data_IF_574690392430
#
_entry.id   IF_574690392430
#
_cell.length_a   1.000
_cell.length_b   1.000
_cell.length_c   1.000
_cell.angle_alpha   90.00
_cell.angle_beta   90.00
_cell.angle_gamma   90.00
#
_symmetry.space_group_name_H-M   'P 1'
#
loop_
_entity.id
_entity.type
_entity.pdbx_description
1 polymer ?
#
# COMPACT_ATOMS: atom_id res chain seq x y z
N UNK A 1 48.66 -1.29 11.00
CA UNK A 1 49.39 -1.67 11.52
C UNK A 1 50.68 -1.33 12.33
N UNK A 2 50.65 -1.75 13.62
CA UNK A 2 52.14 -1.29 14.63
C UNK A 2 53.20 -1.71 14.38
N UNK A 3 54.36 -1.37 14.15
CA UNK A 3 55.46 -2.01 13.57
C UNK A 3 56.52 -2.17 15.08
N UNK A 4 56.54 -3.38 15.10
CA UNK A 4 57.59 -3.35 16.52
C UNK A 4 58.39 -4.65 16.64
N UNK A 5 59.61 -4.47 17.30
CA UNK A 5 60.22 -5.44 17.27
C UNK A 5 59.90 -6.65 18.44
N UNK A 6 59.19 -6.18 18.65
CA UNK A 6 58.73 -6.86 20.32
C UNK A 6 57.08 -7.16 20.12
N UNK A 7 56.53 -7.92 19.08
CA UNK A 7 55.02 -8.07 18.33
C UNK A 7 54.43 -8.92 18.98
N UNK A 8 54.92 -10.01 19.86
CA UNK A 8 54.14 -10.69 20.90
C UNK A 8 54.46 -9.94 22.28
N UNK A 9 54.84 -8.96 22.24
CA UNK A 9 55.13 -8.36 23.93
C UNK A 9 54.08 -8.13 24.36
N UNK A 10 54.10 -8.50 25.75
CA UNK A 10 52.75 -7.68 26.48
C UNK A 10 52.61 -5.89 26.30
N UNK A 11 53.57 -5.10 26.08
CA UNK A 11 53.25 -3.70 25.66
C UNK A 11 52.67 -3.72 24.37
N UNK A 12 53.26 -4.57 23.93
CA UNK A 12 52.51 -4.00 21.85
C UNK A 12 51.42 -4.65 21.84
N UNK A 13 51.23 -5.53 22.46
CA UNK A 13 49.34 -6.03 22.49
C UNK A 13 48.76 -4.97 23.19
N UNK A 14 49.25 -4.80 24.32
CA UNK A 14 48.07 -3.40 25.03
C UNK A 14 48.51 -1.81 24.42
N UNK A 15 49.18 -1.23 23.49
CA UNK A 15 48.93 -0.21 22.86
C UNK A 15 48.22 -0.82 21.10
N UNK A 16 48.22 -1.87 20.75
CA UNK A 16 47.62 -2.06 19.82
C UNK A 16 45.82 -2.10 20.31
N UNK A 17 45.70 -2.50 21.46
CA UNK A 17 44.22 -2.83 21.52
C UNK A 17 43.96 -0.98 22.32
N UNK A 18 44.73 -0.51 22.88
CA UNK A 18 44.41 0.70 22.95
C UNK A 18 44.35 1.65 21.78
N UNK A 19 44.88 1.35 20.49
CA UNK A 19 44.78 2.00 19.86
C UNK A 19 43.13 1.84 18.60
N UNK A 20 43.51 0.51 19.00
CA UNK A 20 42.06 -0.26 17.92
C UNK A 20 40.65 0.35 18.97
N UNK A 21 40.87 0.48 19.64
CA UNK A 21 39.80 1.52 20.95
C UNK A 21 39.45 2.74 20.32
N UNK A 22 40.57 3.14 20.30
CA UNK A 22 41.09 4.85 20.08
C UNK A 22 40.45 5.33 18.54
N UNK A 23 40.79 4.35 17.69
CA UNK A 23 40.59 4.35 16.54
C UNK A 23 39.54 3.76 15.64
N UNK A 24 38.89 2.89 16.33
CA UNK A 24 37.71 1.62 15.77
C UNK A 24 38.04 1.06 14.33
N UNK A 25 39.26 0.76 14.53
CA UNK A 25 40.34 -0.24 13.36
C UNK A 25 40.83 -1.30 14.13
N UNK A 26 41.11 -2.16 13.64
CA UNK A 26 41.98 -3.17 13.39
C UNK A 26 43.41 -2.86 13.56
N UNK A 27 44.05 -3.10 14.71
CA UNK A 27 45.92 -3.01 14.82
C UNK A 27 46.67 -4.22 15.25
N UNK A 28 47.41 -4.70 13.92
CA UNK A 28 48.19 -5.75 14.46
C UNK A 28 49.84 -5.01 14.95
N UNK A 29 50.09 -5.72 15.50
CA UNK A 29 51.46 -5.39 16.36
C UNK A 29 52.52 -6.51 14.95
N UNK A 30 53.09 -6.34 14.53
CA UNK A 30 53.85 -7.06 13.61
C UNK A 30 55.35 -6.55 13.57
N UNK A 31 56.16 -7.06 13.52
CA UNK A 31 57.88 -6.99 13.56
C UNK A 31 58.13 -7.07 11.73
N UNK A 32 57.89 -5.99 10.98
CA UNK A 32 58.18 -5.73 9.92
C UNK A 32 59.49 -6.49 8.78
N UNK A 33 60.24 -6.53 10.35
CA UNK A 33 62.31 -7.00 9.80
C UNK A 33 62.28 -8.42 9.29
N UNK A 34 61.35 -8.89 10.20
CA UNK A 34 61.34 -9.88 10.41
C UNK A 34 59.65 -11.26 9.87
N UNK A 35 59.31 -10.43 8.99
CA UNK A 35 57.56 -10.87 8.96
C UNK A 35 57.94 -12.04 7.96
N UNK A 36 57.28 -13.08 8.46
CA UNK A 36 56.61 -13.74 7.60
C UNK A 36 55.71 -13.99 6.56
N UNK A 37 55.70 -14.99 5.69
CA UNK A 37 54.60 -15.13 4.82
C UNK A 37 53.02 -15.26 5.52
N UNK A 38 52.80 -16.10 6.49
CA UNK A 38 51.47 -16.29 7.56
C UNK A 38 51.20 -14.82 8.05
N UNK A 39 52.28 -13.87 8.54
CA UNK A 39 52.06 -12.67 8.61
C UNK A 39 51.61 -11.87 7.92
N UNK A 40 52.20 -11.99 6.60
CA UNK A 40 51.66 -11.04 5.65
C UNK A 40 49.99 -11.41 4.76
N UNK A 41 50.05 -12.60 5.14
CA UNK A 41 48.48 -13.54 5.16
C UNK A 41 47.56 -12.72 6.37
N UNK A 42 48.00 -12.56 7.41
CA UNK A 42 47.53 -12.16 8.28
C UNK A 42 46.90 -10.66 8.50
N UNK A 43 47.77 -9.88 7.78
CA UNK A 43 47.62 -8.47 7.98
C UNK A 43 46.35 -8.30 6.43
N UNK A 44 46.75 -9.15 5.24
CA UNK A 44 45.33 -8.93 3.87
C UNK A 44 44.51 -9.15 4.86
N UNK A 45 44.07 -10.64 5.68
CA UNK A 45 42.83 -10.43 6.07
C UNK A 45 42.31 -9.63 7.15
N UNK A 46 43.23 -9.29 7.77
CA UNK A 46 42.36 -7.58 8.45
C UNK A 46 41.96 -6.48 7.96
N UNK A 47 42.80 -6.33 6.69
CA UNK A 47 42.58 -5.58 5.90
C UNK A 47 41.20 -5.01 4.98
N UNK A 48 41.52 -6.76 4.83
CA UNK A 48 39.91 -7.08 3.85
C UNK A 48 38.49 -6.87 4.73
N UNK A 49 38.74 -7.24 6.15
CA UNK A 49 37.82 -6.96 7.22
C UNK A 49 37.48 -5.54 7.24
N UNK A 50 38.52 -5.11 7.11
CA UNK A 50 38.14 -3.01 7.36
C UNK A 50 37.92 -2.87 6.05
N UNK A 51 37.23 -2.90 5.27
CA UNK A 51 36.40 -2.65 4.18
C UNK A 51 35.00 -2.50 4.52
N UNK A 52 34.24 -1.83 3.93
CA UNK A 52 33.04 -0.88 3.64
C UNK A 52 32.32 -2.31 2.77
N UNK A 53 31.24 -2.22 3.21
CA UNK A 53 30.30 -3.55 2.73
C UNK A 53 29.73 -2.33 1.42
N UNK A 54 30.16 -2.97 0.32
CA UNK A 54 29.30 -1.93 -1.25
C UNK A 54 27.85 -2.53 -1.08
N UNK A 55 27.58 -3.33 -0.63
CA UNK A 55 26.72 -4.33 -0.90
C UNK A 55 25.53 -5.41 0.08
N UNK A 56 24.44 -4.87 0.72
CA UNK A 56 23.88 -5.96 1.67
C UNK A 56 22.68 -6.49 0.68
N UNK A 57 22.49 -7.52 0.46
CA UNK A 57 21.54 -7.83 -0.03
C UNK A 57 20.75 -9.06 1.30
N UNK A 58 19.69 -8.61 1.44
CA UNK A 58 18.69 -9.26 2.25
C UNK A 58 17.73 -10.10 1.67
N UNK A 59 17.83 -11.70 1.87
CA UNK A 59 16.89 -12.29 1.04
C UNK A 59 15.14 -12.30 1.99
N UNK A 60 14.32 -12.18 1.72
CA UNK A 60 13.38 -12.58 3.08
C UNK A 60 12.25 -13.27 1.99
N UNK A 61 11.72 -13.67 2.75
CA UNK A 61 10.17 -14.36 1.83
C UNK A 61 9.14 -13.55 1.41
N UNK A 62 9.23 -14.36 0.47
CA UNK A 62 8.20 -13.18 -0.81
C UNK A 62 7.26 -12.72 -0.22
N UNK A 63 6.24 -13.39 0.75
CA UNK A 63 4.75 -13.24 0.90
C UNK A 63 5.10 -11.71 2.05
N UNK A 64 6.77 -11.95 2.58
CA UNK A 64 6.29 -10.42 3.39
C UNK A 64 6.55 -8.84 2.13
N UNK A 65 6.90 -9.18 1.43
CA UNK A 65 7.41 -8.27 0.17
C UNK A 65 6.00 -7.57 -0.06
N UNK A 66 5.24 -8.42 -0.29
CA UNK A 66 3.88 -8.45 -0.78
C UNK A 66 2.27 -7.78 -0.02
N UNK A 67 2.91 -8.15 1.46
CA UNK A 67 2.20 -7.48 2.15
C UNK A 67 2.10 -5.46 2.38
N UNK A 68 0.98 -5.06 2.95
CA UNK A 68 1.04 -3.55 2.88
C UNK A 68 1.49 -3.16 3.38
N UNK A 69 2.21 -2.37 3.16
CA UNK A 69 2.95 -0.90 4.30
C UNK A 69 2.58 -0.23 5.31
N UNK A 70 1.49 -0.60 5.45
CA UNK A 70 0.73 -0.51 6.49
C UNK A 70 0.85 -1.46 7.51
N UNK A 71 0.84 -2.65 7.14
CA UNK A 71 0.56 -3.83 7.75
C UNK A 71 2.11 -4.18 8.92
N UNK A 72 1.51 -4.57 10.76
CA UNK A 72 2.33 -4.31 11.48
C UNK A 72 3.93 -5.51 11.49
N UNK A 73 3.50 -6.80 10.71
CA UNK A 73 4.48 -7.21 10.85
C UNK A 73 5.45 -6.61 9.71
N UNK A 74 4.88 -6.14 8.25
CA UNK A 74 5.78 -5.42 7.69
C UNK A 74 6.64 -4.32 7.79
N UNK A 75 6.34 -3.37 8.79
CA UNK A 75 6.19 -1.86 9.57
C UNK A 75 7.56 -2.71 10.71
N UNK A 76 7.84 -3.61 11.76
CA UNK A 76 8.63 -4.12 12.29
C UNK A 76 9.58 -4.31 11.71
N UNK A 77 9.35 -5.48 10.72
CA UNK A 77 10.45 -5.82 9.74
C UNK A 77 11.39 -4.30 9.07
N UNK A 78 11.05 -3.54 8.72
CA UNK A 78 11.26 -2.32 7.92
C UNK A 78 11.90 -1.50 9.21
N UNK A 79 11.52 -1.54 10.18
CA UNK A 79 12.64 -0.83 11.44
C UNK A 79 13.77 -1.60 11.66
N UNK A 80 13.41 -2.96 11.62
CA UNK A 80 14.80 -3.91 12.47
C UNK A 80 16.02 -3.43 11.53
N UNK A 81 15.18 -3.64 9.79
CA UNK A 81 16.46 -3.28 8.71
C UNK A 81 17.01 -2.14 8.55
N UNK A 82 16.21 -1.12 8.36
CA UNK A 82 16.81 0.04 8.90
C UNK A 82 17.25 0.68 10.22
N UNK A 83 17.57 0.18 11.32
CA UNK A 83 18.09 -0.17 11.95
C UNK A 83 19.58 -1.04 12.38
N UNK A 84 19.50 -1.81 11.29
CA UNK A 84 20.76 -2.73 11.11
C UNK A 84 21.34 -1.89 9.99
N UNK A 85 20.58 -1.14 9.24
CA UNK A 85 21.58 -0.64 7.53
C UNK A 85 22.51 0.95 7.98
N UNK A 86 21.89 1.25 8.84
CA UNK A 86 22.15 2.65 9.87
C UNK A 86 23.91 2.47 10.37
N UNK A 87 23.75 1.34 11.16
CA UNK A 87 24.23 0.74 12.14
C UNK A 87 26.18 0.37 11.77
N UNK A 88 25.91 -0.32 10.96
CA UNK A 88 26.67 -0.85 10.53
C UNK A 88 27.03 -1.15 9.05
N UNK A 89 28.65 -0.65 8.72
CA UNK A 89 29.09 -0.40 7.29
C UNK A 89 30.14 -1.70 7.08
N UNK A 90 31.34 -1.64 7.90
CA UNK A 90 32.37 -2.85 7.39
C UNK A 90 31.90 -4.45 7.48
N UNK A 91 32.94 -5.15 6.33
CA UNK A 91 32.80 -6.21 6.78
C UNK A 91 32.57 -7.29 7.96
N UNK A 92 33.56 -6.80 8.76
CA UNK A 92 33.83 -7.68 10.05
C UNK A 92 32.55 -7.05 11.09
N UNK A 93 31.65 -6.54 10.68
CA UNK A 93 29.92 -6.23 11.14
C UNK A 93 29.08 -7.13 10.26
N UNK A 94 29.32 -7.94 9.66
CA UNK A 94 28.61 -8.88 8.72
C UNK A 94 27.87 -9.99 10.06
N UNK A 95 28.64 -10.76 10.77
CA UNK A 95 28.33 -11.71 11.98
C UNK A 95 27.26 -10.74 13.18
N UNK A 96 27.61 -9.17 13.32
CA UNK A 96 27.05 -8.20 14.46
C UNK A 96 25.35 -8.25 13.65
N UNK A 97 25.75 -7.50 12.26
CA UNK A 97 24.30 -7.73 11.87
C UNK A 97 23.34 -8.98 11.72
N UNK A 98 23.87 -10.13 11.53
CA UNK A 98 23.26 -11.01 11.57
C UNK A 98 22.67 -11.75 12.87
N UNK A 99 23.66 -10.97 14.13
CA UNK A 99 23.18 -11.31 15.35
C UNK A 99 21.92 -10.20 16.19
N UNK A 100 21.85 -9.01 15.60
CA UNK A 100 20.65 -7.80 15.35
C UNK A 100 19.33 -8.45 14.94
N UNK A 101 19.60 -9.20 13.54
CA UNK A 101 18.90 -9.30 13.30
C UNK A 101 18.23 -10.71 13.81
N UNK A 102 18.93 -11.77 14.20
CA UNK A 102 18.11 -12.88 15.08
C UNK A 102 17.82 -12.43 16.43
N UNK A 103 17.99 -11.40 17.03
CA UNK A 103 17.07 -10.76 18.24
C UNK A 103 15.40 -10.75 17.44
N UNK A 104 15.50 -9.94 16.24
CA UNK A 104 14.09 -10.08 16.50
C UNK A 104 13.16 -11.24 16.18
N UNK A 105 11.83 -11.54 17.38
CA UNK A 105 11.16 -12.22 17.08
C UNK A 105 10.25 -12.61 16.35
N UNK A 106 10.44 -12.02 15.24
CA UNK A 106 9.90 -12.26 13.69
C UNK A 106 10.34 -13.47 12.51
N UNK A 107 11.87 -13.47 13.21
CA UNK A 107 12.88 -14.06 12.08
C UNK A 107 13.06 -15.62 13.07
N UNK A 108 12.67 -16.57 12.23
CA UNK A 108 13.47 -18.14 12.77
C UNK A 108 14.82 -18.37 12.60
N UNK A 109 15.26 -18.09 11.35
CA UNK A 109 16.88 -18.18 11.35
C UNK A 109 17.11 -17.09 10.65
N UNK A 110 18.31 -16.35 10.57
CA UNK A 110 19.18 -15.37 9.71
C UNK A 110 20.51 -15.79 9.61
N UNK A 111 20.79 -16.17 8.46
CA UNK A 111 22.29 -16.87 7.63
C UNK A 111 23.04 -15.95 6.75
N UNK A 112 24.31 -15.90 7.04
CA UNK A 112 25.14 -14.90 6.23
C UNK A 112 25.33 -16.58 4.90
N UNK A 113 24.85 -16.81 3.98
CA UNK A 113 24.54 -17.65 2.67
C UNK A 113 26.23 -17.02 1.87
N UNK A 114 26.44 -15.75 1.46
CA UNK A 114 27.51 -15.57 1.40
C UNK A 114 28.25 -14.10 1.50
N UNK A 115 29.40 -14.37 1.56
CA UNK A 115 30.59 -13.03 1.70
C UNK A 115 31.58 -13.04 1.00
N UNK A 116 31.53 -11.98 0.04
CA UNK A 116 32.45 -12.04 -0.79
C UNK A 116 33.50 -10.43 -0.69
N UNK A 117 34.61 -10.33 0.01
CA UNK A 117 35.22 -9.84 -0.07
C UNK A 117 36.25 -8.89 -1.27
N UNK A 118 35.99 -9.34 -2.04
CA UNK A 118 36.61 -8.93 -3.48
C UNK A 118 35.63 -7.95 -4.00
N UNK A 119 34.14 -8.26 -4.35
CA UNK A 119 32.82 -6.95 -4.27
C UNK A 119 32.91 -6.48 -3.52
N UNK A 120 32.57 -6.84 -2.04
CA UNK A 120 32.29 -5.67 -1.23
C UNK A 120 30.31 -6.44 -1.15
N UNK A 121 30.46 -7.49 -1.50
CA UNK A 121 28.69 -8.27 -1.59
C UNK A 121 28.61 -9.10 -0.19
N UNK A 122 27.72 -8.85 0.66
CA UNK A 122 27.42 -9.54 1.53
C UNK A 122 25.64 -10.32 1.08
N UNK A 123 25.79 -11.26 1.40
CA UNK A 123 24.28 -12.16 1.20
C UNK A 123 23.28 -12.87 2.79
N UNK A 124 22.57 -11.99 3.09
CA UNK A 124 21.91 -12.64 4.08
C UNK A 124 20.49 -13.07 4.15
N UNK A 125 20.42 -14.68 4.42
CA UNK A 125 18.90 -15.20 4.48
C UNK A 125 18.57 -15.23 5.72
N UNK A 126 17.05 -14.50 5.54
CA UNK A 126 16.50 -14.50 7.04
C UNK A 126 15.65 -15.83 6.21
N UNK A 127 14.74 -16.50 7.20
CA UNK A 127 13.44 -17.41 7.37
C UNK A 127 12.62 -16.97 8.68
N UNK A 128 11.26 -16.97 8.37
CA UNK A 128 10.26 -16.78 8.99
C UNK A 128 9.20 -17.56 9.45
N UNK A 129 8.66 -18.35 10.54
CA UNK A 129 8.06 -19.51 11.01
C UNK A 129 6.63 -19.28 9.84
N UNK A 130 6.69 -21.21 9.92
CA UNK A 130 5.23 -21.31 9.41
C UNK A 130 3.60 -20.46 10.06
N UNK A 131 4.06 -20.51 11.56
CA UNK A 131 2.85 -19.95 12.65
C UNK A 131 2.65 -18.49 11.56
N UNK A 132 3.54 -17.74 12.07
CA UNK A 132 3.80 -16.44 11.79
C UNK A 132 2.90 -15.80 10.10
N UNK A 133 3.64 -16.99 8.99
CA UNK A 133 2.58 -16.84 7.83
C UNK A 133 1.13 -17.24 8.08
N UNK A 134 1.12 -18.69 8.81
CA UNK A 134 -0.40 -18.84 8.70
C UNK A 134 -1.40 -17.80 9.68
N UNK A 135 -0.60 -17.07 10.56
CA UNK A 135 -1.43 -15.88 11.50
C UNK A 135 -1.39 -14.79 10.55
N UNK A 136 -0.73 -14.48 9.78
CA UNK A 136 -1.28 -13.35 8.91
C UNK A 136 -2.42 -13.79 7.97
N UNK A 137 -2.35 -15.02 7.18
CA UNK A 137 -3.46 -15.67 6.32
C UNK A 137 -4.90 -15.29 7.00
N UNK A 138 -4.33 -15.71 8.01
CA UNK A 138 -6.03 -15.85 9.03
C UNK A 138 -7.02 -14.74 9.41
N UNK A 139 -5.54 -13.61 9.00
CA UNK A 139 -6.05 -12.54 9.99
C UNK A 139 -6.66 -12.04 8.31
N UNK A 140 -6.03 -11.83 7.22
CA UNK A 140 -6.48 -11.47 6.01
C UNK A 140 -7.75 -12.21 5.84
N UNK A 141 -7.65 -13.33 5.78
CA UNK A 141 -8.69 -14.72 4.83
C UNK A 141 -9.84 -14.62 6.31
N UNK A 142 -9.31 -14.47 7.28
CA UNK A 142 -10.80 -15.17 8.50
C UNK A 142 -10.36 -16.50 9.01
N UNK A 143 -11.47 -17.26 8.97
CA UNK A 143 -11.91 -18.56 9.19
C UNK A 143 -11.67 -19.84 8.34
N UNK A 144 -11.30 -19.20 7.14
CA UNK A 144 -11.72 -19.84 5.84
C UNK A 144 -10.14 -20.50 5.61
N UNK A 145 -9.52 -20.34 6.08
CA UNK A 145 -7.90 -20.59 6.36
C UNK A 145 -8.00 -22.31 6.93
N UNK A 146 -8.60 -22.64 7.83
CA UNK A 146 -8.60 -24.15 8.22
C UNK A 146 -9.50 -24.98 7.19
N UNK A 147 -10.68 -24.59 6.27
CA UNK A 147 -11.47 -25.51 5.42
C UNK A 147 -11.31 -25.13 3.78
N UNK A 148 -10.60 -26.15 3.26
CA UNK A 148 -9.97 -26.13 2.08
C UNK A 148 -11.24 -25.60 1.45
N UNK A 149 -12.45 -26.09 1.49
CA UNK A 149 -13.74 -25.88 0.67
C UNK A 149 -13.84 -23.90 0.76
N UNK A 150 -13.90 -23.88 2.12
CA UNK A 150 -14.02 -22.42 1.72
C UNK A 150 -13.06 -21.58 1.28
N UNK A 151 -11.69 -21.92 1.53
CA UNK A 151 -10.78 -21.15 0.79
C UNK A 151 -10.88 -20.96 -0.42
N UNK A 152 -11.38 -22.38 -1.30
CA UNK A 152 -11.81 -22.72 -2.70
C UNK A 152 -12.80 -21.28 -3.62
N UNK A 153 -13.78 -21.21 -2.03
CA UNK A 153 -15.08 -20.48 -3.05
C UNK A 153 -14.90 -18.93 -2.56
N UNK A 154 -13.85 -18.34 -1.72
CA UNK A 154 -13.58 -17.24 -0.91
C UNK A 154 -11.83 -17.09 -2.87
N UNK A 155 -11.83 -17.77 -2.89
CA UNK A 155 -11.07 -17.52 -4.26
C UNK A 155 -11.46 -17.70 -5.36
N UNK A 156 -12.59 -17.89 -5.54
CA UNK A 156 -13.82 -17.77 -6.57
C UNK A 156 -14.75 -16.46 -6.77
N UNK A 157 -14.90 -16.19 -5.78
CA UNK A 157 -16.01 -15.50 -5.67
C UNK A 157 -15.00 -13.55 -5.62
N UNK A 158 -13.62 -13.38 -4.58
CA UNK A 158 -12.70 -12.46 -4.80
C UNK A 158 -12.19 -12.13 -6.11
N UNK A 159 -12.32 -13.41 -7.40
CA UNK A 159 -12.01 -13.63 -8.34
C UNK A 159 -13.26 -12.91 -9.35
N UNK A 160 -13.97 -13.51 -9.20
CA UNK A 160 -15.32 -12.62 -9.90
C UNK A 160 -15.76 -10.75 -9.29
N UNK A 161 -15.52 -10.76 -8.02
CA UNK A 161 -15.62 -9.63 -7.73
C UNK A 161 -14.92 -8.29 -7.91
N UNK A 162 -13.48 -9.34 -8.20
CA UNK A 162 -12.31 -8.31 -8.99
C UNK A 162 -12.45 -8.20 -10.42
N UNK A 163 -12.69 -8.97 -11.04
CA UNK A 163 -13.00 -8.55 -12.84
C UNK A 163 -14.43 -7.45 -12.70
N UNK A 164 -15.71 -8.28 -11.51
CA UNK A 164 -16.78 -7.10 -12.09
C UNK A 164 -15.74 -5.62 -11.36
N UNK A 165 -14.94 -5.50 -10.28
CA UNK A 165 -14.72 -3.94 -10.19
C UNK A 165 -13.15 -3.28 -11.03
N UNK A 166 -12.91 -4.32 -11.89
CA UNK A 166 -11.75 -4.10 -12.79
C UNK A 166 -12.66 -3.66 -13.95
N UNK A 167 -13.77 -3.72 -14.12
CA UNK A 167 -14.68 -3.19 -15.43
C UNK A 167 -14.66 -1.96 -15.00
N UNK A 168 -15.20 -1.50 -13.89
CA UNK A 168 -16.23 -0.18 -13.66
C UNK A 168 -14.77 0.73 -12.60
N UNK A 169 -14.05 0.39 -12.24
CA UNK A 169 -12.87 1.04 -11.43
C UNK A 169 -12.33 2.78 -11.85
N UNK A 170 -12.22 2.34 -13.89
CA UNK A 170 -12.15 3.64 -14.14
C UNK A 170 -13.27 4.76 -14.19
N UNK A 171 -14.26 3.99 -14.43
CA UNK A 171 -15.72 4.73 -14.33
C UNK A 171 -15.75 5.24 -12.84
N UNK A 172 -15.50 4.50 -11.98
CA UNK A 172 -15.51 5.42 -10.44
C UNK A 172 -14.48 6.53 -10.20
N UNK A 173 -13.15 6.31 -10.61
CA UNK A 173 -12.04 7.12 -10.63
C UNK A 173 -12.78 8.61 -11.59
N UNK A 174 -13.27 8.48 -12.72
CA UNK A 174 -14.33 9.51 -13.44
C UNK A 174 -14.96 10.21 -12.75
N UNK A 175 -15.57 9.48 -11.98
CA UNK A 175 -17.11 9.73 -11.27
C UNK A 175 -16.86 10.48 -10.75
N UNK A 176 -15.80 10.77 -9.75
CA UNK A 176 -14.94 10.99 -8.23
C UNK A 176 -14.17 12.06 -8.87
N UNK A 177 -13.93 12.15 -10.03
CA UNK A 177 -12.50 13.92 -10.38
C UNK A 177 -13.85 14.41 -10.59
N UNK A 178 -14.93 14.05 -11.97
CA UNK A 178 -15.40 15.20 -12.49
C UNK A 178 -16.79 15.05 -12.45
N UNK A 179 -17.52 14.19 -11.97
CA UNK A 179 -19.17 13.93 -11.78
C UNK A 179 -19.78 12.49 -12.79
N UNK A 180 -18.70 12.55 -13.65
CA UNK A 180 -19.37 11.88 -14.23
C UNK A 180 -18.18 10.62 -15.07
N UNK A 181 -18.67 9.55 -15.10
CA UNK A 181 -17.98 8.03 -15.38
C UNK A 181 -18.58 7.06 -16.65
N UNK A 182 -17.13 6.73 -17.64
CA UNK A 182 -18.62 5.65 -18.54
C UNK A 182 -17.72 4.57 -18.41
N UNK A 183 -18.19 3.48 -17.90
CA UNK A 183 -17.47 1.99 -18.16
C UNK A 183 -17.89 1.11 -19.69
N UNK A 184 -16.94 1.17 -20.45
CA UNK A 184 -17.04 0.36 -21.46
C UNK A 184 -16.82 -0.97 -21.36
N UNK A 185 -17.96 -0.94 -22.04
CA UNK A 185 -18.39 -2.97 -22.31
C UNK A 185 -17.68 -3.44 -22.76
N UNK A 186 -17.19 -4.77 -21.81
CA UNK A 186 -15.95 -5.84 -22.44
C UNK A 186 -16.39 -6.81 -23.41
N UNK A 187 -15.11 -7.13 -24.52
CA UNK A 187 -15.77 -7.71 -25.55
C UNK A 187 -16.22 -8.93 -25.68
N UNK A 188 -16.73 -9.45 -24.11
CA UNK A 188 -17.34 -10.91 -23.69
C UNK A 188 -19.00 -10.44 -23.82
N UNK A 189 -19.04 -8.83 -23.61
CA UNK A 189 -20.36 -8.69 -23.17
C UNK A 189 -20.75 -7.79 -25.10
N UNK A 190 -20.61 -7.95 -25.84
CA UNK A 190 -20.61 -7.64 -27.06
C UNK A 190 -21.36 -8.39 -27.60
N UNK A 191 -22.61 -8.35 -28.36
CA UNK A 191 -23.39 -9.35 -29.03
C UNK A 191 -23.24 -8.99 -30.22
N UNK A 192 -22.46 -9.82 -31.30
CA UNK A 192 -22.40 -9.16 -32.75
C UNK A 192 -23.28 -9.97 -33.33
N UNK A 193 -24.68 -8.94 -34.16
CA UNK A 193 -25.45 -9.34 -35.09
C UNK A 193 -25.13 -9.96 -36.25
N UNK A 194 -26.08 -10.86 -36.72
CA UNK A 194 -25.35 -11.65 -37.96
C UNK A 194 -24.86 -10.83 -39.02
N UNK A 195 -24.14 -11.13 -40.22
CA UNK A 195 -23.36 -10.29 -41.01
C UNK A 195 -24.52 -10.01 -42.12
N UNK A 196 -24.81 -9.18 -42.47
CA UNK A 196 -25.60 -8.72 -43.44
C UNK A 196 -24.57 -7.76 -44.65
N UNK A 197 -24.61 -8.53 -45.96
CA UNK A 197 -24.21 -7.85 -47.35
C UNK A 197 -25.02 -6.68 -47.43
N UNK A 198 -24.47 -5.79 -47.42
CA UNK A 198 -25.26 -4.44 -48.19
C UNK A 198 -24.59 -3.65 -49.79
N UNK A 199 -25.22 -3.39 -50.54
CA UNK A 199 -24.81 -3.19 -51.66
C UNK A 199 -25.07 -1.26 -52.08
N UNK A 200 -24.41 -0.89 -52.11
CA UNK A 200 -24.25 0.57 -52.61
C UNK A 200 -23.85 1.06 -54.06
N UNK A 201 -24.33 0.95 -55.09
CA UNK A 201 -24.21 1.00 -56.35
C UNK A 201 -23.64 0.19 -57.34
N UNK A 202 -22.45 0.08 -57.58
CA UNK A 202 -21.86 -1.11 -58.46
C UNK A 202 -20.43 -1.89 -57.20
N UNK A 203 -20.97 -1.42 -55.99
CA UNK A 203 -20.06 -2.25 -54.70
C UNK A 203 -20.75 -2.83 -53.64
N UNK A 204 -20.05 -4.00 -53.44
CA UNK A 204 -20.63 -4.75 -52.20
C UNK A 204 -20.12 -4.12 -50.66
N UNK A 205 -20.45 -4.83 -49.66
CA UNK A 205 -19.70 -4.92 -48.32
C UNK A 205 -20.31 -5.25 -47.68
N UNK A 206 -19.87 -5.47 -46.13
CA UNK A 206 -20.65 -6.11 -45.32
C UNK A 206 -21.10 -5.30 -44.35
N UNK A 207 -22.28 -5.73 -43.98
CA UNK A 207 -23.00 -4.73 -42.14
C UNK A 207 -22.22 -5.13 -41.33
N UNK A 208 -21.61 -5.33 -40.16
CA UNK A 208 -21.64 -5.80 -38.97
C UNK A 208 -21.80 -4.82 -37.89
N UNK A 209 -22.85 -5.15 -36.82
CA UNK A 209 -23.83 -4.64 -35.93
C UNK A 209 -22.96 -5.08 -34.81
N UNK A 210 -22.66 -4.49 -33.66
CA UNK A 210 -22.30 -5.11 -32.87
C UNK A 210 -23.33 -4.33 -31.62
N UNK A 211 -24.00 -5.07 -30.75
CA UNK A 211 -24.66 -4.34 -29.44
C UNK A 211 -23.64 -4.34 -28.30
N UNK A 212 -23.49 -3.69 -27.32
CA UNK A 212 -23.03 -3.64 -25.89
C UNK A 212 -23.14 -2.56 -25.55
N UNK A 213 -23.76 -2.78 -23.93
CA UNK A 213 -24.04 -1.94 -22.87
C UNK A 213 -22.88 -1.01 -21.94
N UNK A 214 -23.61 0.48 -22.68
CA UNK A 214 -22.61 1.28 -21.88
C UNK A 214 -23.30 1.58 -20.74
N UNK A 215 -22.28 1.47 -19.56
CA UNK A 215 -22.81 1.93 -18.13
C UNK A 215 -22.30 3.05 -17.61
N UNK A 216 -23.23 4.34 -17.43
CA UNK A 216 -23.14 5.46 -17.39
C UNK A 216 -23.00 6.13 -15.70
N UNK A 217 -21.88 6.38 -14.99
CA UNK A 217 -22.33 6.79 -13.87
C UNK A 217 -22.29 8.37 -13.35
N UNK A 218 -23.31 8.89 -12.53
CA UNK A 218 -23.13 10.15 -12.02
C UNK A 218 -22.90 10.61 -10.85
N UNK A 219 -22.52 11.46 -10.00
CA UNK A 219 -22.35 12.23 -8.69
C UNK A 219 -23.40 13.49 -9.50
N UNK A 220 -24.08 13.28 -8.06
CA UNK A 220 -25.05 14.27 -7.38
C UNK A 220 -24.93 14.75 -6.13
N UNK A 221 -24.63 15.78 -5.64
CA UNK A 221 -24.62 16.29 -4.65
C UNK A 221 -25.99 16.65 -4.20
N UNK A 222 -25.82 16.21 -2.52
CA UNK A 222 -27.67 16.65 -1.92
C UNK A 222 -26.96 17.82 -0.85
N UNK A 223 -27.84 18.61 -1.18
CA UNK A 223 -28.03 19.64 -0.13
C UNK A 223 -28.76 19.22 1.01
N UNK A 224 -28.94 19.20 2.27
CA UNK A 224 -30.36 18.63 3.17
C UNK A 224 -29.74 20.29 4.16
N UNK A 225 -30.76 20.87 4.39
CA UNK A 225 -30.63 22.04 5.99
C UNK A 225 -31.53 21.53 6.76
N UNK A 226 -30.70 21.53 8.08
CA UNK A 226 -31.68 21.17 9.27
C UNK A 226 -32.24 22.73 9.82
N UNK A 227 -33.26 23.11 10.19
CA UNK A 227 -33.51 24.18 10.09
C UNK A 227 -34.82 24.33 11.60
N UNK A 228 -33.99 23.69 12.61
CA UNK A 228 -35.14 23.57 13.65
C UNK A 228 -35.82 24.50 14.43
N UNK A 229 -37.11 25.08 14.54
CA UNK A 229 -38.06 26.11 15.32
C UNK A 229 -37.81 25.94 16.47
N UNK A 230 -36.80 26.97 16.80
CA UNK A 230 -36.60 26.78 18.66
C UNK A 230 -36.86 28.47 18.95
N UNK A 231 -38.53 27.74 19.68
CA UNK A 231 -39.18 29.03 20.52
C UNK A 231 -38.43 31.14 20.21
N UNK A 232 -38.36 31.27 21.27
CA UNK A 232 -37.87 32.32 21.05
C UNK A 232 -36.28 33.07 20.54
N UNK A 233 -36.17 33.99 20.30
CA UNK A 233 -34.92 34.99 19.55
C UNK A 233 -33.90 34.57 20.41
N UNK A 234 -34.05 34.73 21.70
CA UNK A 234 -32.79 34.49 22.48
C UNK A 234 -32.49 33.39 22.71
N UNK A 235 -33.10 32.31 22.93
CA UNK A 235 -33.25 30.41 22.98
C UNK A 235 -32.28 30.19 21.54
N UNK A 236 -32.77 30.78 20.33
CA UNK A 236 -31.99 30.67 19.03
C UNK A 236 -30.73 31.06 19.44
N UNK A 237 -30.85 32.08 20.18
CA UNK A 237 -29.20 33.61 19.74
C UNK A 237 -28.04 32.23 20.71
N UNK A 238 -28.79 31.53 22.11
CA UNK A 238 -27.73 30.98 23.00
C UNK A 238 -27.21 29.64 22.67
N UNK A 239 -28.38 28.76 21.36
CA UNK A 239 -27.67 28.01 20.57
C UNK A 239 -26.86 27.97 19.92
N UNK A 240 -27.08 28.95 18.99
CA UNK A 240 -25.79 29.87 18.34
C UNK A 240 -24.75 29.80 18.65
N UNK A 241 -24.20 30.35 19.97
CA UNK A 241 -23.36 30.68 20.95
C UNK A 241 -23.16 29.22 20.90
N UNK A 242 -23.73 27.89 21.47
CA UNK A 242 -22.95 26.84 21.73
C UNK A 242 -22.46 26.34 20.90
N UNK A 243 -22.98 26.27 19.40
CA UNK A 243 -22.61 25.54 18.49
C UNK A 243 -21.35 26.79 17.92
N UNK A 244 -21.45 27.39 17.45
CA UNK A 244 -20.01 28.41 17.72
C UNK A 244 -18.72 28.02 18.60
N UNK A 245 -19.58 28.16 19.74
CA UNK A 245 -17.70 27.61 20.66
C UNK A 245 -17.72 26.27 20.13
N UNK A 246 -18.28 25.19 20.02
CA UNK A 246 -17.95 23.94 19.82
C UNK A 246 -17.18 24.12 18.77
N UNK A 247 -17.61 24.37 17.34
CA UNK A 247 -16.96 25.19 15.87
C UNK A 247 -15.38 25.39 15.95
N UNK A 248 -15.05 26.18 17.18
CA UNK A 248 -13.91 27.13 17.38
C UNK A 248 -12.96 26.05 18.05
N UNK A 249 -13.65 25.20 19.18
CA UNK A 249 -12.91 23.95 19.99
C UNK A 249 -12.62 23.14 19.40
N UNK A 250 -13.36 22.04 18.51
CA UNK A 250 -13.07 21.07 17.61
C UNK A 250 -13.72 20.92 16.30
N UNK A 251 -13.54 21.50 15.15
CA UNK A 251 -14.86 21.93 13.92
C UNK A 251 -15.55 20.36 13.43
N UNK A 252 -14.22 19.60 13.45
CA UNK A 252 -15.09 18.38 12.95
C UNK A 252 -15.59 17.29 14.10
N UNK A 253 -15.77 17.87 15.77
CA UNK A 253 -17.22 17.34 16.92
C UNK A 253 -18.28 17.67 16.78
N UNK A 254 -18.39 18.96 15.84
CA UNK A 254 -19.86 19.03 15.82
C UNK A 254 -21.10 18.25 15.09
N UNK A 255 -20.13 17.22 14.63
CA UNK A 255 -21.13 16.21 13.85
C UNK A 255 -21.84 15.09 14.70
N UNK A 256 -21.02 15.22 16.01
CA UNK A 256 -20.76 14.33 17.66
C UNK A 256 -22.28 15.28 18.26
N UNK A 257 -22.19 16.79 18.26
CA UNK A 257 -22.69 17.31 19.02
C UNK A 257 -24.21 16.82 19.52
N UNK A 258 -24.52 16.73 20.50
CA UNK A 258 -25.99 16.41 20.68
C UNK A 258 -27.01 17.44 21.12
N UNK A 259 -27.72 17.84 19.69
CA UNK A 259 -28.63 18.97 19.85
C UNK A 259 -30.16 17.82 20.00
N UNK A 260 -30.73 18.57 20.62
CA UNK A 260 -31.89 17.63 20.81
C UNK A 260 -32.46 16.19 21.31
N UNK A 261 -30.93 15.59 22.07
CA UNK A 261 -31.42 14.30 22.68
C UNK A 261 -30.87 13.28 21.24
N UNK A 262 -30.54 13.85 20.59
CA UNK A 262 -29.73 13.11 19.20
C UNK A 262 -28.82 13.87 18.53
N UNK A 263 -27.73 13.13 17.63
CA UNK A 263 -26.27 13.53 17.30
C UNK A 263 -27.13 14.58 15.77
N UNK A 264 -26.39 15.49 15.80
CA UNK A 264 -26.70 16.31 15.08
C UNK A 264 -26.24 15.66 12.70
N UNK A 265 -25.13 15.01 13.38
CA UNK A 265 -25.30 14.11 12.48
C UNK A 265 -26.09 12.92 11.91
N UNK A 266 -27.07 12.47 12.49
CA UNK A 266 -27.93 11.80 12.52
C UNK A 266 -28.87 11.87 11.86
N UNK A 267 -29.44 13.47 12.15
CA UNK A 267 -30.65 14.68 12.27
C UNK A 267 -30.65 14.98 10.63
N UNK A 268 -28.82 15.33 10.26
CA UNK A 268 -28.76 15.84 8.90
C UNK A 268 -28.79 14.22 7.71
N UNK A 269 -28.33 13.29 8.13
CA UNK A 269 -28.40 12.31 7.11
C UNK A 269 -29.43 11.98 7.64
N UNK A 270 -30.70 11.87 8.16
CA UNK A 270 -32.26 11.36 8.04
C UNK A 270 -32.81 12.64 6.82
N UNK A 271 -32.04 13.41 6.63
CA UNK A 271 -32.64 14.94 5.45
C UNK A 271 -32.01 14.18 4.43
N UNK A 272 -30.48 14.02 4.19
CA UNK A 272 -30.33 13.74 3.10
C UNK A 272 -30.86 12.05 2.59
N UNK A 273 -30.83 11.00 3.12
CA UNK A 273 -31.34 10.05 2.84
C UNK A 273 -33.38 9.84 2.15
N UNK A 274 -33.77 10.94 3.15
CA UNK A 274 -34.72 10.92 2.57
C UNK A 274 -35.00 11.79 1.07
N UNK A 275 -33.75 12.36 1.09
CA UNK A 275 -33.59 12.96 -0.58
C UNK A 275 -33.17 12.19 -1.51
N UNK A 276 -32.50 11.54 -1.00
CA UNK A 276 -31.67 10.06 -1.97
C UNK A 276 -32.07 9.25 -2.74
N UNK A 277 -33.96 9.40 -2.69
CA UNK A 277 -34.74 8.77 -3.46
C UNK A 277 -35.59 9.46 -4.05
N UNK A 278 -35.72 10.49 -4.48
CA UNK A 278 -36.53 11.47 -4.91
C UNK A 278 -36.78 11.32 -6.15
N UNK A 279 -36.04 10.67 -7.18
CA UNK A 279 -36.05 10.55 -8.24
C UNK A 279 -36.99 9.42 -8.84
N UNK A 280 -38.24 10.12 -9.18
CA UNK A 280 -39.11 8.89 -9.38
C UNK A 280 -38.63 8.67 -10.53
N UNK A 281 -39.22 6.66 -10.67
CA UNK A 281 -38.99 6.10 -11.70
C UNK A 281 -38.99 6.60 -12.99
N UNK A 282 -40.43 7.02 -13.44
CA UNK A 282 -40.74 7.28 -14.70
C UNK A 282 -39.49 8.52 -14.79
N UNK A 283 -39.06 9.47 -14.37
CA UNK A 283 -38.14 10.52 -14.67
C UNK A 283 -36.51 9.68 -15.28
N UNK A 284 -36.12 8.61 -14.11
CA UNK A 284 -35.13 7.87 -14.50
C UNK A 284 -35.59 7.64 -15.67
N UNK A 285 -36.58 6.23 -16.15
CA UNK A 285 -36.44 6.08 -17.80
C UNK A 285 -35.83 7.08 -18.13
N UNK A 286 -37.23 8.45 -18.20
CA UNK A 286 -37.29 9.61 -19.27
C UNK A 286 -35.57 9.69 -19.55
N UNK A 287 -34.68 9.82 -18.68
CA UNK A 287 -33.66 10.67 -18.76
C UNK A 287 -32.72 9.01 -19.07
N UNK A 288 -32.66 8.13 -18.69
CA UNK A 288 -32.03 6.88 -19.69
C UNK A 288 -32.16 6.85 -21.09
N UNK A 289 -33.62 6.70 -21.77
CA UNK A 289 -33.65 6.73 -22.87
C UNK A 289 -33.44 8.18 -23.80
N UNK A 290 -33.41 8.91 -22.67
CA UNK A 290 -32.49 10.40 -23.41
C UNK A 290 -31.25 10.10 -23.85
N UNK A 291 -30.69 9.63 -22.76
CA UNK A 291 -29.37 9.47 -22.78
C UNK A 291 -28.83 8.14 -23.95
N UNK A 292 -29.36 7.12 -24.52
CA UNK A 292 -29.58 6.51 -25.26
C UNK A 292 -29.67 7.06 -26.27
N UNK A 293 -30.48 7.83 -27.00
CA UNK A 293 -31.01 8.64 -28.14
C UNK A 293 -29.47 9.67 -28.31
N UNK A 294 -29.24 9.67 -27.37
CA UNK A 294 -27.65 10.71 -27.99
C UNK A 294 -26.58 10.14 -28.02
N UNK A 295 -26.47 9.15 -27.40
CA UNK A 295 -25.09 8.26 -27.62
C UNK A 295 -25.21 7.25 -28.50
N UNK A 296 -26.52 6.97 -29.02
CA UNK A 296 -26.77 6.69 -30.36
C UNK A 296 -26.79 7.33 -31.39
N UNK A 297 -27.42 8.53 -31.43
CA UNK A 297 -27.09 9.45 -32.89
C UNK A 297 -26.10 10.40 -32.90
N UNK A 298 -25.45 9.98 -31.89
CA UNK A 298 -24.01 11.19 -32.01
C UNK A 298 -23.85 12.50 -32.44
N UNK A 299 -25.25 13.29 -32.56
CA UNK A 299 -25.82 14.75 -32.43
C UNK A 299 -26.99 15.18 -31.87
N UNK A 300 -26.65 15.63 -30.74
CA UNK A 300 -28.16 16.16 -29.86
C UNK A 300 -27.56 16.78 -28.57
N UNK A 301 -28.32 17.56 -28.40
CA UNK A 301 -28.01 18.34 -26.83
C UNK A 301 -29.16 17.59 -26.17
N UNK A 302 -29.10 17.34 -24.51
CA UNK A 302 -30.34 17.12 -23.61
C UNK A 302 -30.72 18.63 -23.25
N UNK A 303 -32.00 18.66 -23.37
CA UNK A 303 -32.79 19.82 -22.36
C UNK A 303 -33.92 19.02 -21.85
N UNK A 304 -33.93 19.63 -20.42
CA UNK A 304 -34.67 18.67 -19.72
C UNK A 304 -35.47 20.26 -19.23
N UNK A 305 -36.66 19.94 -19.89
CA UNK A 305 -37.80 20.81 -18.79
C UNK A 305 -38.48 20.35 -17.36
N UNK A 306 -38.14 20.52 -16.40
CA UNK A 306 -38.72 20.54 -14.75
C UNK A 306 -39.29 21.38 -14.58
N UNK A 307 -40.63 20.84 -14.42
CA UNK A 307 -42.21 21.16 -14.54
C UNK A 307 -42.56 21.67 -12.84
#
# INVERSE_FOLDING_TARGET
VLNTAEANGAGAKRLAEDLSAKYEVGVLPIDVMNMSDADIDRILKEALNEFDISKLDIRIPNWLSVLEDEHPVKKQFNEVIGNVTGEFRKFKHAEMIREKLAECPLFESVNITSLDSGTGEVVIEISCSDELYNGIVEEIIGDAINDRGKFIELLQSSKQAKRIFDQYKTALDQVKATGYGIACPSVEEMVLDSPQIIRQGSRYGIRLRALAPSIHMVKVDVESCFEPIIGSEEQSKQLLDKIMKDYETEPAGIWNSEIFGRKLSEVVNDGIRAKLFLLPENVQYKFRETLEKVVNKGRGGIIVFIL
#
